data_IF_341507735290
#
_entry.id   IF_341507735290
#
_cell.length_a   1.000
_cell.length_b   1.000
_cell.length_c   1.000
_cell.angle_alpha   90.00
_cell.angle_beta   90.00
_cell.angle_gamma   90.00
#
_symmetry.space_group_name_H-M   'P 1'
#
loop_
_entity.id
_entity.type
_entity.pdbx_description
1 polymer ?
#
# COMPACT_ATOMS: atom_id res chain seq x y z
N UNK A 1 -15.63 7.09 1.68
CA UNK A 1 -15.86 7.37 2.81
C UNK A 1 -16.06 6.67 4.29
N UNK A 2 -16.93 5.30 4.12
CA UNK A 2 -16.87 4.52 4.65
C UNK A 2 -15.58 3.97 5.70
N UNK A 3 -14.51 3.10 5.03
CA UNK A 3 -13.54 3.64 5.92
C UNK A 3 -12.93 4.49 5.91
N UNK A 4 -12.71 5.85 6.30
CA UNK A 4 -12.42 6.93 6.58
C UNK A 4 -12.91 6.98 8.22
N UNK A 5 -14.15 7.01 7.80
CA UNK A 5 -15.47 7.79 9.17
C UNK A 5 -14.90 6.13 10.18
N UNK A 6 -14.32 4.77 9.78
CA UNK A 6 -14.08 3.90 10.78
C UNK A 6 -12.54 4.17 11.33
N UNK A 7 -11.97 4.52 10.26
CA UNK A 7 -10.43 4.91 10.98
C UNK A 7 -10.43 5.84 11.89
N UNK A 8 -11.21 7.10 11.61
CA UNK A 8 -10.63 7.93 12.72
C UNK A 8 -11.47 7.83 14.09
N UNK A 9 -12.93 6.80 13.88
CA UNK A 9 -13.66 6.60 14.86
C UNK A 9 -12.87 5.53 15.86
N UNK A 10 -11.58 4.81 15.93
CA UNK A 10 -11.11 3.44 15.65
C UNK A 10 -9.67 4.15 16.28
N UNK A 11 -8.99 5.13 15.29
CA UNK A 11 -7.79 5.34 15.82
C UNK A 11 -7.87 6.49 17.08
N UNK A 12 -6.15 6.10 18.25
CA UNK A 12 -6.14 7.82 18.91
C UNK A 12 -6.15 8.68 18.02
N UNK A 13 -6.41 10.10 18.25
CA UNK A 13 -6.00 11.20 17.94
C UNK A 13 -4.85 11.58 18.52
N UNK A 14 -3.97 11.08 19.54
CA UNK A 14 -2.84 11.23 20.34
C UNK A 14 -1.57 10.37 19.50
N UNK A 15 -1.93 9.26 18.81
CA UNK A 15 -1.00 8.26 18.17
C UNK A 15 -1.10 8.54 16.36
N UNK A 16 -2.14 8.85 15.96
CA UNK A 16 -2.71 8.76 14.50
C UNK A 16 -2.85 9.82 13.85
N UNK A 17 -2.26 10.48 12.95
CA UNK A 17 -3.07 11.49 12.30
C UNK A 17 -3.70 11.12 11.23
N UNK A 18 -4.65 11.18 10.74
CA UNK A 18 -5.66 10.50 9.88
C UNK A 18 -5.99 11.91 8.51
N UNK A 19 -5.65 11.16 7.61
CA UNK A 19 -5.41 12.59 6.39
C UNK A 19 -6.10 11.76 4.97
N UNK A 20 -7.30 12.15 4.99
CA UNK A 20 -7.99 11.84 3.45
C UNK A 20 -6.92 12.64 2.14
N UNK A 21 -6.34 11.66 1.62
CA UNK A 21 -5.24 12.34 0.30
C UNK A 21 -6.11 11.93 -0.60
N UNK A 22 -6.48 12.94 -2.27
CA UNK A 22 -7.05 13.40 -2.96
C UNK A 22 -6.16 13.62 -4.02
N UNK A 23 -5.64 13.06 -5.05
CA UNK A 23 -4.41 13.16 -6.05
C UNK A 23 -5.25 13.09 -7.32
N UNK A 24 -6.06 14.63 -7.89
CA UNK A 24 -6.83 14.73 -9.02
C UNK A 24 -6.45 16.15 -9.99
N UNK A 25 -6.80 16.34 -10.84
CA UNK A 25 -6.51 17.61 -11.45
C UNK A 25 -7.83 18.28 -11.19
N UNK A 26 -9.15 17.69 -10.75
CA UNK A 26 -10.22 17.83 -10.33
C UNK A 26 -10.58 17.57 -9.09
N UNK A 27 -11.25 18.78 -8.02
CA UNK A 27 -11.73 18.16 -6.54
C UNK A 27 -12.32 19.33 -6.34
N UNK A 28 -13.85 18.75 -5.94
CA UNK A 28 -14.36 19.57 -5.03
C UNK A 28 -14.89 19.53 -3.41
N UNK A 29 -14.20 20.59 -2.78
CA UNK A 29 -14.12 20.30 -1.24
C UNK A 29 -15.43 20.30 -0.39
N UNK A 30 -16.77 20.91 -1.65
CA UNK A 30 -17.90 20.79 -0.48
C UNK A 30 -18.58 19.87 -0.68
N UNK A 31 -18.29 18.58 -1.46
CA UNK A 31 -18.75 17.33 -1.34
C UNK A 31 -18.34 16.63 -0.30
N UNK A 32 -17.20 17.20 0.62
CA UNK A 32 -16.81 16.38 1.81
C UNK A 32 -17.26 16.97 3.24
N UNK A 33 -17.90 16.41 3.93
CA UNK A 33 -17.42 17.00 5.61
C UNK A 33 -16.09 18.19 5.63
N UNK A 34 -16.84 19.40 6.68
CA UNK A 34 -15.80 20.46 6.97
C UNK A 34 -14.70 19.57 8.05
N UNK A 35 -15.24 18.69 8.56
CA UNK A 35 -14.15 17.83 9.88
C UNK A 35 -13.30 16.86 9.06
N UNK A 36 -13.71 16.46 7.78
CA UNK A 36 -12.48 15.64 6.91
C UNK A 36 -11.48 16.31 7.02
N UNK A 37 -10.05 15.88 7.33
CA UNK A 37 -8.69 16.50 7.35
C UNK A 37 -7.88 16.17 5.85
N UNK A 38 -8.11 17.14 4.49
CA UNK A 38 -7.96 16.83 3.54
C UNK A 38 -6.57 17.28 2.96
N UNK A 39 -5.62 16.36 2.19
CA UNK A 39 -4.77 17.09 1.20
C UNK A 39 -5.01 16.35 0.02
N UNK A 40 -4.80 17.71 -1.05
CA UNK A 40 -5.04 17.59 -2.23
C UNK A 40 -4.25 17.43 -3.03
N UNK A 41 -3.83 16.55 -3.85
CA UNK A 41 -2.54 16.83 -5.01
C UNK A 41 -3.26 17.15 -6.16
N UNK A 42 -2.26 17.99 -7.21
CA UNK A 42 -2.72 17.76 -8.58
C UNK A 42 -1.53 17.18 -9.74
N UNK A 43 -1.75 17.22 -10.87
CA UNK A 43 -0.90 16.46 -11.78
C UNK A 43 0.67 17.31 -11.54
N UNK A 44 0.61 18.68 -11.12
CA UNK A 44 1.97 19.42 -11.16
C UNK A 44 2.52 18.98 -9.77
N UNK A 45 2.05 19.21 -8.85
CA UNK A 45 2.84 18.32 -7.52
C UNK A 45 3.35 17.23 -7.41
N UNK A 46 2.63 16.18 -8.13
CA UNK A 46 3.59 15.17 -8.14
C UNK A 46 4.63 14.73 -9.39
N UNK A 47 4.60 15.97 -10.70
CA UNK A 47 5.78 16.08 -11.39
C UNK A 47 7.14 16.46 -10.35
N UNK A 48 6.31 17.44 -9.42
CA UNK A 48 6.88 18.28 -9.32
C UNK A 48 8.32 16.97 -8.36
N UNK A 49 7.99 15.51 -7.98
CA UNK A 49 8.84 14.70 -7.64
C UNK A 49 9.91 14.92 -8.35
N UNK A 50 10.06 14.84 -9.36
CA UNK A 50 11.25 14.23 -10.27
C UNK A 50 11.02 12.91 -10.58
N UNK A 51 10.25 12.03 -10.68
CA UNK A 51 10.21 11.08 -10.76
C UNK A 51 9.74 10.22 -12.57
N UNK A 52 10.10 9.56 -13.00
CA UNK A 52 9.92 8.63 -14.35
C UNK A 52 8.70 7.98 -13.76
N UNK A 53 7.48 8.51 -14.34
CA UNK A 53 6.17 7.56 -14.51
C UNK A 53 5.89 6.72 -15.87
N UNK A 54 5.38 5.15 -15.22
CA UNK A 54 5.55 3.98 -16.18
C UNK A 54 4.42 4.84 -17.05
N UNK A 55 3.16 5.19 -16.87
CA UNK A 55 2.14 5.82 -18.21
C UNK A 55 2.29 7.22 -17.78
N UNK A 56 1.28 7.56 -18.32
CA UNK A 56 0.84 9.22 -18.24
C UNK A 56 -0.12 9.50 -16.80
N UNK A 57 -0.64 8.14 -16.54
CA UNK A 57 -2.23 8.49 -15.19
C UNK A 57 -1.23 7.57 -14.51
N UNK A 58 -1.22 7.98 -12.97
CA UNK A 58 -1.05 7.21 -11.56
C UNK A 58 -1.47 5.78 -11.61
N UNK A 59 -2.51 6.00 -11.79
CA UNK A 59 -3.38 4.39 -11.43
C UNK A 59 -3.38 4.03 -13.25
N UNK A 60 -2.71 2.78 -13.28
CA UNK A 60 -2.61 1.58 -12.79
C UNK A 60 -0.89 1.85 -11.98
N UNK A 61 -0.13 2.32 -12.38
CA UNK A 61 1.07 2.44 -12.35
C UNK A 61 1.86 2.98 -11.39
N UNK A 62 1.55 4.35 -11.20
CA UNK A 62 2.66 5.06 -9.97
C UNK A 62 2.10 5.53 -8.62
N UNK A 63 1.06 5.07 -8.36
CA UNK A 63 -0.17 5.34 -6.99
C UNK A 63 0.91 5.31 -5.67
N UNK A 64 2.17 5.08 -5.50
CA UNK A 64 3.41 5.14 -4.95
C UNK A 64 3.86 6.82 -4.38
N UNK A 65 3.69 7.52 -5.80
CA UNK A 65 3.81 8.71 -5.64
C UNK A 65 3.57 9.40 -4.51
N UNK A 66 1.27 9.58 -4.52
CA UNK A 66 1.33 9.96 -3.33
C UNK A 66 1.59 9.73 -2.18
N UNK A 67 1.77 8.75 -1.31
CA UNK A 67 2.70 8.43 -0.26
C UNK A 67 4.19 9.20 -0.15
N UNK A 68 4.80 8.68 -1.25
CA UNK A 68 6.31 10.18 -1.27
C UNK A 68 5.75 11.82 -1.47
N UNK A 69 4.92 12.01 -1.98
CA UNK A 69 4.51 13.52 -2.05
C UNK A 69 4.40 13.77 -1.01
N UNK A 70 3.41 12.83 0.15
CA UNK A 70 2.49 12.84 1.73
C UNK A 70 4.05 13.29 2.17
N UNK A 71 4.78 12.47 2.33
CA UNK A 71 5.84 12.19 3.15
C UNK A 71 6.74 13.57 3.08
N UNK A 72 7.49 14.42 2.11
CA UNK A 72 8.17 14.97 1.64
C UNK A 72 7.53 16.69 1.78
N UNK A 73 5.99 16.83 1.90
CA UNK A 73 5.65 17.54 2.79
C UNK A 73 5.60 17.66 4.96
N UNK A 74 5.37 16.13 4.65
CA UNK A 74 5.28 15.61 6.39
C UNK A 74 6.12 14.76 6.64
N UNK A 75 7.85 15.23 6.69
CA UNK A 75 8.52 14.25 7.31
C UNK A 75 9.19 13.68 8.39
N UNK A 76 8.38 14.23 9.60
CA UNK A 76 8.14 14.29 10.93
C UNK A 76 7.50 12.76 11.44
N UNK A 77 6.84 12.05 10.56
CA UNK A 77 6.48 10.76 11.48
C UNK A 77 7.09 9.38 10.68
N UNK A 78 6.83 8.73 11.84
CA UNK A 78 7.96 7.13 12.05
C UNK A 78 7.50 6.45 10.97
N UNK A 79 5.96 6.28 10.95
CA UNK A 79 5.24 5.27 9.65
C UNK A 79 4.25 5.95 8.98
N UNK A 80 4.37 5.66 7.80
CA UNK A 80 3.24 6.21 6.86
C UNK A 80 2.23 5.34 6.42
N UNK A 81 1.04 4.88 6.46
CA UNK A 81 -0.21 4.15 6.39
C UNK A 81 -0.95 4.55 4.93
N UNK A 82 -0.59 4.23 4.02
CA UNK A 82 -1.11 3.99 2.63
C UNK A 82 -2.82 3.24 2.70
N UNK A 83 -3.75 3.78 2.42
CA UNK A 83 -4.76 3.00 2.55
C UNK A 83 -5.52 3.37 0.86
N UNK A 84 -6.05 2.39 -0.30
CA UNK A 84 -6.64 2.69 -1.06
C UNK A 84 -8.34 2.62 -0.44
N UNK A 85 -8.99 3.38 -1.26
CA UNK A 85 -10.04 4.10 -0.63
C UNK A 85 -11.63 2.93 -0.38
N UNK A 86 -11.43 1.98 -1.76
CA UNK A 86 -11.84 0.24 -1.49
C UNK A 86 -11.24 -0.61 -0.89
N UNK A 87 -10.30 -0.37 -0.06
CA UNK A 87 -10.01 -1.41 0.97
C UNK A 87 -10.95 -1.51 2.49
N UNK A 88 -11.49 -2.21 2.54
CA UNK A 88 -12.32 -2.58 3.94
C UNK A 88 -11.41 -3.48 5.18
N UNK A 89 -11.98 -3.46 6.42
CA UNK A 89 -11.33 -4.35 6.88
C UNK A 89 -12.12 -4.57 8.16
N UNK A 90 -12.62 -5.95 8.12
CA UNK A 90 -14.00 -6.19 8.97
C UNK A 90 -13.72 -5.89 10.52
N UNK A 91 -12.85 -5.29 11.06
CA UNK A 91 -11.84 -5.65 12.48
C UNK A 91 -11.72 -4.23 12.88
N UNK A 92 -11.90 -3.34 14.08
CA UNK A 92 -11.50 -2.14 14.34
C UNK A 92 -9.80 -2.09 13.93
N UNK A 93 -9.73 -0.51 13.22
CA UNK A 93 -8.48 -0.19 13.06
C UNK A 93 -7.03 -0.08 14.10
N UNK A 94 -7.69 0.27 14.66
CA UNK A 94 -6.83 0.15 15.90
C UNK A 94 -6.19 -1.27 16.12
N UNK A 95 -6.67 -2.38 15.92
CA UNK A 95 -6.29 -3.59 16.35
C UNK A 95 -5.52 -4.42 15.38
N UNK A 96 -5.65 -3.63 14.05
CA UNK A 96 -4.50 -3.80 12.93
C UNK A 96 -3.42 -2.97 13.36
N UNK A 97 -3.47 -1.74 13.52
CA UNK A 97 -2.46 -0.37 13.33
C UNK A 97 -1.56 -0.77 14.76
N UNK A 98 -2.26 -0.97 15.71
CA UNK A 98 -0.75 -1.32 17.09
C UNK A 98 -0.37 -2.82 17.36
N UNK A 99 -1.36 -3.94 16.31
CA UNK A 99 -0.56 -4.99 16.10
C UNK A 99 0.77 -4.64 15.31
N UNK A 100 0.69 -3.82 14.41
CA UNK A 100 1.73 -3.66 13.47
C UNK A 100 2.87 -2.53 14.33
N UNK A 101 2.54 -1.68 15.34
CA UNK A 101 3.34 -0.89 15.69
C UNK A 101 3.78 -1.85 17.21
N UNK A 102 3.34 -2.38 17.51
CA UNK A 102 3.88 -3.30 18.85
C UNK A 102 4.85 -4.54 18.05
N UNK A 103 4.53 -5.18 17.25
CA UNK A 103 4.88 -6.71 16.84
C UNK A 103 5.99 -6.33 15.70
N UNK A 104 5.75 -5.33 15.11
CA UNK A 104 6.60 -5.03 13.64
C UNK A 104 7.01 -3.82 13.48
N UNK A 105 7.15 -3.06 14.80
CA UNK A 105 7.66 -1.85 14.17
C UNK A 105 9.28 -1.33 14.12
N UNK A 106 9.84 -2.83 13.62
CA UNK A 106 11.16 -3.00 13.12
C UNK A 106 11.61 -3.00 11.52
N UNK A 107 9.80 -3.07 11.41
CA UNK A 107 9.95 -3.74 9.32
C UNK A 107 9.78 -2.08 9.01
N UNK A 108 10.42 -1.99 8.07
CA UNK A 108 10.46 -0.95 6.85
C UNK A 108 9.31 -0.54 6.22
N UNK A 109 8.79 -1.80 5.83
CA UNK A 109 7.32 -1.67 4.72
C UNK A 109 6.86 -3.20 4.94
N UNK A 110 5.47 -2.77 5.02
CA UNK A 110 4.60 -3.75 5.43
C UNK A 110 3.18 -3.50 4.03
N UNK A 111 3.31 -5.06 3.74
CA UNK A 111 2.11 -5.12 2.51
C UNK A 111 1.86 -6.48 2.56
N UNK A 112 0.28 -6.83 1.40
CA UNK A 112 0.06 -7.76 0.92
C UNK A 112 0.78 -8.84 0.20
N UNK A 113 0.49 -10.27 -0.31
CA UNK A 113 1.05 -10.88 -1.17
C UNK A 113 2.67 -10.41 -1.54
N UNK A 114 3.19 -10.09 -0.89
CA UNK A 114 5.07 -10.02 -1.09
C UNK A 114 5.63 -11.44 -1.33
N UNK A 115 6.10 -11.49 -2.69
CA UNK A 115 6.77 -12.82 -3.28
C UNK A 115 8.05 -12.42 -4.31
N UNK A 116 8.90 -12.76 -4.14
CA UNK A 116 10.14 -12.99 -4.96
C UNK A 116 9.51 -13.69 -6.39
N UNK A 117 10.14 -13.59 -7.62
CA UNK A 117 9.97 -13.51 -8.75
C UNK A 117 10.33 -15.00 -8.99
N UNK A 118 9.08 -16.12 -9.46
CA UNK A 118 9.86 -17.42 -9.47
C UNK A 118 8.54 -17.79 -10.37
N UNK A 119 8.59 -19.57 -10.71
CA UNK A 119 7.28 -20.06 -11.31
C UNK A 119 6.27 -20.02 -11.21
N UNK A 120 5.58 -19.66 -9.74
CA UNK A 120 4.38 -19.77 -9.15
C UNK A 120 4.31 -18.33 -9.70
N UNK A 121 4.75 -17.26 -10.33
CA UNK A 121 4.22 -15.97 -10.07
C UNK A 121 4.57 -15.59 -11.52
N UNK A 122 5.48 -16.18 -12.27
CA UNK A 122 6.37 -15.52 -13.84
C UNK A 122 5.22 -15.19 -14.88
N UNK A 123 3.98 -15.46 -14.75
CA UNK A 123 3.47 -14.87 -15.77
C UNK A 123 2.50 -13.68 -15.04
N UNK A 124 2.69 -13.49 -14.04
CA UNK A 124 2.02 -11.88 -13.50
C UNK A 124 2.67 -10.51 -14.74
N UNK A 125 2.21 -9.87 -15.01
CA UNK A 125 2.87 -9.16 -16.07
C UNK A 125 3.10 -8.13 -15.94
N UNK A 126 3.58 -7.59 -14.71
CA UNK A 126 4.03 -6.21 -13.96
C UNK A 126 5.67 -6.52 -14.01
N UNK A 127 6.10 -8.02 -13.81
CA UNK A 127 7.31 -8.30 -13.75
C UNK A 127 8.28 -7.68 -15.26
N UNK A 128 7.59 -7.60 -16.24
CA UNK A 128 7.94 -7.53 -17.54
C UNK A 128 7.80 -6.04 -18.23
N UNK A 129 6.76 -5.46 -17.66
CA UNK A 129 6.06 -4.52 -18.20
C UNK A 129 6.15 -2.46 -17.63
N UNK A 130 7.32 -2.16 -18.44
CA UNK A 130 7.59 -0.75 -18.34
C UNK A 130 8.77 -1.07 -16.59
N UNK A 131 9.48 -2.06 -16.29
CA UNK A 131 10.34 -2.27 -15.24
C UNK A 131 11.86 -2.23 -15.96
N UNK A 132 11.91 -0.92 -14.84
CA UNK A 132 12.91 -0.21 -14.98
C UNK A 132 13.48 0.12 -13.45
N UNK A 133 13.48 -0.47 -12.50
CA UNK A 133 13.97 -0.81 -11.15
C UNK A 133 15.15 -1.00 -11.05
N UNK A 134 16.07 -1.66 -12.14
CA UNK A 134 17.23 -1.45 -12.04
C UNK A 134 18.10 -2.79 -11.09
N UNK A 135 17.14 -3.64 -11.09
CA UNK A 135 17.58 -4.61 -11.17
C UNK A 135 17.30 -6.14 -11.79
N UNK A 136 17.52 -7.33 -11.98
CA UNK A 136 17.33 -8.55 -12.54
C UNK A 136 16.25 -9.14 -12.13
N UNK A 137 15.96 -9.47 -13.12
CA UNK A 137 13.77 -10.23 -12.59
C UNK A 137 14.23 -10.59 -11.63
N UNK A 138 15.16 -11.83 -11.17
CA UNK A 138 15.57 -12.85 -10.43
C UNK A 138 15.41 -12.41 -9.21
N UNK A 139 15.83 -11.01 -8.60
CA UNK A 139 16.07 -10.16 -7.87
C UNK A 139 15.19 -9.45 -7.64
N UNK A 140 14.08 -9.40 -8.10
CA UNK A 140 13.02 -8.62 -8.13
C UNK A 140 11.67 -9.33 -7.08
N UNK A 141 11.18 -8.44 -6.38
CA UNK A 141 10.17 -8.82 -5.40
C UNK A 141 9.15 -8.19 -5.74
N UNK A 142 8.36 -8.61 -5.85
CA UNK A 142 6.47 -8.00 -5.99
C UNK A 142 5.70 -7.99 -4.75
N UNK A 143 4.96 -7.16 -4.42
CA UNK A 143 3.45 -6.50 -2.83
C UNK A 143 2.37 -6.12 -3.84
N UNK A 144 1.29 -6.24 -3.55
CA UNK A 144 -0.07 -5.99 -3.71
C UNK A 144 -0.37 -4.80 -2.36
N UNK A 145 -0.13 -3.54 -3.16
CA UNK A 145 0.07 -1.99 -2.12
C UNK A 145 -1.32 -1.71 -2.22
N UNK A 146 -2.60 -2.16 -1.99
CA UNK A 146 -3.95 -1.18 -1.88
C UNK A 146 -4.23 -1.35 -0.30
N UNK A 147 -3.08 -1.57 0.75
CA UNK A 147 -2.88 -1.07 1.83
C UNK A 147 -1.37 -1.32 2.35
N UNK A 148 -0.56 -0.55 2.49
CA UNK A 148 0.93 -0.42 3.72
C UNK A 148 0.86 0.22 4.21
N UNK A 149 2.12 0.21 4.66
CA UNK A 149 3.04 0.82 5.85
C UNK A 149 4.39 0.98 5.45
N UNK A 150 4.84 2.08 5.63
CA UNK A 150 6.49 2.77 4.87
C UNK A 150 6.81 3.15 6.46
N UNK A 151 8.05 2.69 7.01
CA UNK A 151 8.64 3.24 7.84
C UNK A 151 9.58 4.84 6.87
N UNK A 152 9.37 6.17 8.07
CA UNK A 152 10.17 7.05 7.48
C UNK A 152 11.30 6.89 6.34
N UNK A 153 12.61 6.16 6.97
CA UNK A 153 13.63 6.02 6.14
C UNK A 153 13.50 4.68 5.25
N UNK A 154 12.26 4.15 5.16
CA UNK A 154 11.94 3.86 3.48
C UNK A 154 11.28 4.59 2.49
N UNK A 155 10.47 5.60 2.87
CA UNK A 155 10.51 6.26 2.18
C UNK A 155 11.34 7.58 1.15
N UNK A 156 12.05 7.79 2.32
CA UNK A 156 13.71 8.47 2.21
C UNK A 156 14.70 7.61 1.07
N UNK A 157 14.61 6.53 1.42
CA UNK A 157 15.13 5.73 0.57
C UNK A 157 14.69 5.30 -1.26
N UNK A 158 13.53 5.32 -0.95
CA UNK A 158 12.45 5.59 -2.28
C UNK A 158 12.82 6.79 -2.84
N UNK A 159 12.54 7.76 -2.50
CA UNK A 159 12.31 8.95 -2.96
C UNK A 159 13.95 8.92 -3.78
N UNK A 160 15.09 8.52 -2.78
CA UNK A 160 16.31 9.38 -3.29
C UNK A 160 16.59 8.08 -4.93
N UNK A 161 15.70 6.92 -4.67
CA UNK A 161 16.00 5.99 -5.99
C UNK A 161 15.49 5.90 -7.17
N UNK A 162 14.53 6.86 -7.06
CA UNK A 162 13.35 7.35 -7.92
C UNK A 162 13.84 8.32 -8.99
N UNK A 163 14.55 9.03 -7.96
CA UNK A 163 15.40 10.55 -8.58
C UNK A 163 16.21 10.12 -9.51
N UNK A 164 17.15 8.90 -8.77
CA UNK A 164 18.54 8.72 -10.04
C UNK A 164 17.92 7.88 -11.07
N UNK A 165 16.03 7.70 -11.38
CA UNK A 165 15.94 7.78 -12.67
C UNK A 165 15.14 6.13 -12.62
N UNK A 166 15.08 5.48 -11.61
CA UNK A 166 14.90 4.11 -11.08
C UNK A 166 12.81 4.22 -11.70
N UNK A 167 12.90 3.33 -12.44
CA UNK A 167 11.03 3.15 -12.39
C UNK A 167 10.61 1.88 -12.79
N UNK A 168 9.46 1.52 -12.05
CA UNK A 168 8.98 0.42 -12.58
C UNK A 168 7.04 1.01 -11.47
N UNK A 169 6.46 -0.35 -11.81
CA UNK A 169 5.00 -0.23 -11.58
C UNK A 169 5.26 -0.59 -9.93
N UNK A 170 4.62 0.25 -9.11
CA UNK A 170 3.91 0.20 -7.68
C UNK A 170 4.88 -0.86 -6.93
N UNK A 171 4.05 -1.88 -7.53
CA UNK A 171 4.02 -3.53 -6.93
C UNK A 171 5.05 -4.09 -7.07
N UNK A 172 6.25 -3.83 -7.85
CA UNK A 172 7.69 -3.91 -8.13
C UNK A 172 8.15 -3.02 -7.93
N UNK A 173 8.10 -1.84 -7.75
CA UNK A 173 9.57 -0.52 -7.05
C UNK A 173 9.47 -0.35 -5.93
N UNK A 174 8.57 -0.79 -5.29
CA UNK A 174 8.67 -0.14 -4.05
C UNK A 174 9.30 -1.67 -3.06
N UNK A 175 9.03 -2.64 -3.44
CA UNK A 175 9.56 -3.93 -2.71
C UNK A 175 10.72 -4.29 -3.08
N UNK A 176 11.16 -4.16 -4.78
CA UNK A 176 12.34 -4.61 -5.07
C UNK A 176 13.49 -3.50 -4.74
N UNK A 177 13.22 -2.12 -4.56
CA UNK A 177 13.86 -1.25 -4.11
C UNK A 177 14.47 -1.67 -2.86
N UNK A 178 13.67 -1.64 -2.26
CA UNK A 178 13.57 -1.85 -0.51
C UNK A 178 13.96 -2.97 -0.09
N UNK A 179 13.55 -4.09 -0.29
CA UNK A 179 14.51 -5.26 -0.36
C UNK A 179 16.02 -5.40 -0.47
N UNK A 180 16.22 -5.53 -2.09
CA UNK A 180 17.81 -4.98 -2.36
C UNK A 180 18.62 -3.96 -1.81
N UNK A 181 17.75 -3.19 -1.14
CA UNK A 181 19.46 -2.22 -0.13
C UNK A 181 18.71 -2.71 1.52
N UNK A 182 18.40 -3.94 1.72
CA UNK A 182 18.78 -4.19 2.85
C UNK A 182 17.23 -4.63 3.62
N UNK A 183 16.06 -3.32 3.31
CA UNK A 183 14.95 -2.80 4.19
C UNK A 183 15.06 -4.51 4.99
N UNK A 184 13.67 -4.53 5.94
CA UNK A 184 12.98 -5.05 6.79
C UNK A 184 11.69 -5.02 6.37
N UNK A 185 11.25 -6.07 5.18
CA UNK A 185 9.83 -5.95 4.53
C UNK A 185 8.97 -7.26 4.71
N UNK A 186 7.70 -6.81 5.19
CA UNK A 186 6.40 -8.18 5.99
C UNK A 186 5.22 -8.15 5.13
N UNK A 187 4.72 -9.08 4.68
CA UNK A 187 3.57 -9.93 4.53
C UNK A 187 3.01 -9.55 5.20
N UNK A 188 1.78 -9.20 5.42
CA UNK A 188 0.85 -9.27 7.24
C UNK A 188 -0.49 -9.96 7.14
N UNK A 189 -0.42 -11.17 5.62
CA UNK A 189 -1.35 -11.94 6.09
C UNK A 189 -0.68 -13.09 4.99
N UNK A 190 0.39 -13.67 4.14
CA UNK A 190 0.89 -13.79 3.51
C UNK A 190 1.15 -15.08 3.96
N UNK A 191 1.62 -16.32 2.92
CA UNK A 191 2.30 -17.44 3.60
C UNK A 191 3.62 -17.61 2.71
N UNK A 192 4.55 -16.78 2.63
CA UNK A 192 5.60 -16.91 1.86
C UNK A 192 6.61 -16.42 3.05
N UNK A 193 7.95 -16.31 2.28
CA UNK A 193 9.18 -16.22 3.35
C UNK A 193 8.83 -14.51 4.12
N UNK A 194 8.47 -13.78 3.66
CA UNK A 194 8.25 -12.35 4.28
C UNK A 194 7.33 -12.57 5.05
N UNK A 195 6.33 -13.01 5.32
CA UNK A 195 5.50 -13.51 6.37
C UNK A 195 5.78 -13.49 7.97
N UNK A 196 5.70 -12.64 8.67
CA UNK A 196 6.18 -12.69 9.85
C UNK A 196 5.65 -14.04 10.47
N UNK A 197 6.40 -14.37 11.57
CA UNK A 197 6.05 -15.29 12.36
C UNK A 197 4.49 -15.34 13.12
N UNK A 198 3.66 -15.95 13.48
CA UNK A 198 2.42 -16.14 13.80
C UNK A 198 1.15 -14.78 12.60
N UNK A 199 1.71 -14.00 11.19
CA UNK A 199 0.44 -13.38 10.26
C UNK A 199 0.41 -14.28 9.50
N UNK A 200 0.50 -15.59 9.53
CA UNK A 200 -0.33 -16.22 8.54
C UNK A 200 -1.06 -16.23 8.53
N UNK A 201 -1.85 -15.95 7.63
CA UNK A 201 -3.75 -15.69 7.14
C UNK A 201 -3.97 -15.15 8.67
N UNK A 202 -3.30 -13.57 8.84
CA UNK A 202 -3.85 -13.11 10.38
C UNK A 202 -4.84 -11.64 9.58
N UNK A 203 -3.99 -11.01 8.27
CA UNK A 203 -5.46 -9.67 8.17
C UNK A 203 -5.85 -10.07 7.47
N UNK A 204 -5.47 -10.91 6.44
CA UNK A 204 -6.21 -10.92 4.95
C UNK A 204 -6.30 -12.82 4.91
N UNK A 205 -6.80 -13.69 3.97
CA UNK A 205 -6.79 -14.93 3.64
C UNK A 205 -6.14 -14.96 2.38
N UNK A 206 -4.75 -15.71 1.46
CA UNK A 206 -4.27 -16.13 0.73
C UNK A 206 -5.44 -17.34 -0.25
N UNK A 207 -5.59 -16.54 -1.20
CA UNK A 207 -6.47 -17.47 -2.32
C UNK A 207 -5.47 -18.63 -2.87
N UNK A 208 -5.94 -19.17 -4.05
CA UNK A 208 -4.98 -19.87 -5.07
C UNK A 208 -4.74 -18.94 -6.10
N UNK A 209 -3.60 -18.51 -6.83
CA UNK A 209 -3.14 -17.86 -7.84
C UNK A 209 -2.53 -16.50 -7.34
N UNK A 210 -2.44 -15.68 -7.69
CA UNK A 210 -1.47 -14.13 -7.96
C UNK A 210 -2.39 -13.20 -7.16
N UNK A 211 -1.61 -12.74 -6.19
CA UNK A 211 -2.57 -11.95 -5.53
C UNK A 211 -4.43 -12.08 -5.52
N UNK A 212 -4.75 -13.29 -5.35
CA UNK A 212 -5.94 -13.59 -5.26
C UNK A 212 -6.74 -13.95 -3.37
N UNK A 213 -7.79 -14.37 -2.99
CA UNK A 213 -8.33 -14.32 -1.74
C UNK A 213 -8.68 -13.16 -1.31
N UNK A 214 -8.78 -13.02 0.18
CA UNK A 214 -9.51 -11.84 0.38
C UNK A 214 -9.32 -10.38 0.03
N UNK A 215 -7.65 -10.55 -0.31
CA UNK A 215 -7.07 -8.92 -0.81
C UNK A 215 -6.63 -9.45 -2.44
N UNK A 216 -7.37 -9.35 -2.86
CA UNK A 216 -7.14 -9.80 -4.76
C UNK A 216 -7.39 -8.11 -5.76
N UNK A 217 -6.90 -8.63 -6.92
CA UNK A 217 -7.08 -7.62 -7.90
C UNK A 217 -8.87 -7.21 -8.41
N UNK A 218 -9.57 -8.61 -8.69
CA UNK A 218 -10.36 -8.71 -9.39
C UNK A 218 -10.99 -10.92 -8.74
N UNK A 219 -12.43 -10.65 -8.81
CA UNK A 219 -13.14 -9.82 -9.24
C UNK A 219 -13.65 -8.84 -7.98
N UNK A 220 -14.06 -7.59 -8.10
CA UNK A 220 -14.56 -6.58 -6.66
C UNK A 220 -15.57 -7.78 -6.29
N UNK A 221 -15.55 -7.52 -4.33
CA UNK A 221 -16.39 -7.91 -3.24
C UNK A 221 -17.88 -6.66 -3.67
N UNK A 222 -18.37 -6.77 -3.09
CA UNK A 222 -19.63 -6.48 -2.59
C UNK A 222 -19.82 -5.92 -0.90
N UNK A 223 -20.09 -5.17 -0.61
CA UNK A 223 -20.67 -5.68 1.09
C UNK A 223 -21.15 -6.04 1.51
N UNK A 224 -22.27 -7.05 1.20
CA UNK A 224 -23.12 -7.70 1.16
C UNK A 224 -22.58 -9.55 1.16
N UNK A 225 -21.45 -9.35 0.31
CA UNK A 225 -20.62 -10.14 0.35
C UNK A 225 -19.61 -10.58 1.88
N UNK A 226 -19.01 -9.57 1.74
CA UNK A 226 -17.81 -9.49 3.28
C UNK A 226 -18.76 -9.26 4.37
N UNK A 227 -20.18 -9.06 4.71
CA UNK A 227 -20.87 -9.34 5.82
C UNK A 227 -21.33 -10.32 5.78
N UNK A 228 -21.65 -11.30 4.55
CA UNK A 228 -22.54 -12.68 4.68
C UNK A 228 -21.56 -13.64 4.88
N UNK A 229 -19.79 -13.38 5.04
CA UNK A 229 -18.68 -14.00 5.32
C UNK A 229 -18.50 -14.56 6.49
N UNK A 230 -19.11 -13.46 7.11
CA UNK A 230 -18.57 -13.39 8.65
C UNK A 230 -17.29 -13.00 9.20
N UNK A 231 -16.48 -13.17 8.94
CA UNK A 231 -15.12 -13.16 8.84
C UNK A 231 -14.81 -11.50 9.88
N UNK A 232 -13.85 -11.99 10.91
CA UNK A 232 -13.61 -11.05 11.82
C UNK A 232 -11.94 -10.77 11.51
N UNK A 233 -11.58 -9.18 11.54
CA UNK A 233 -10.23 -8.70 11.61
C UNK A 233 -9.50 -9.42 10.15
N UNK A 234 -10.28 -8.82 8.91
CA UNK A 234 -9.98 -9.36 7.81
C UNK A 234 -9.80 -8.16 6.84
N UNK A 235 -8.92 -8.05 6.10
CA UNK A 235 -8.82 -7.01 4.92
C UNK A 235 -9.26 -7.88 3.60
N UNK A 236 -10.00 -6.48 2.93
CA UNK A 236 -10.96 -6.73 1.49
C UNK A 236 -10.70 -5.82 0.79
N UNK A 237 -10.41 -6.63 -0.68
CA UNK A 237 -9.94 -5.34 -1.44
C UNK A 237 -10.14 -5.96 -2.92
N UNK A 238 -10.80 -5.53 -3.81
CA UNK A 238 -11.24 -4.26 -3.72
C UNK A 238 -12.87 -4.34 -4.00
N UNK A 239 -13.72 -3.62 -3.30
CA UNK A 239 -14.88 -3.07 -2.83
C UNK A 239 -15.37 -2.37 -3.62
N UNK A 240 -16.57 -2.82 -3.84
CA UNK A 240 -17.34 -2.17 -5.72
C UNK A 240 -18.71 -2.05 -4.96
#
# INVERSE_FOLDING_TARGET
MRSYGGICRHLPDEQYDVVWVVASNSFDRSALPDNVNVRHYVSEDLAALGYTPIENTLIPGSPHFIPLRFFLDNPHYRHYWFIEYDVVFTGRWDTLMEDCDSNLDDYDFLSCHIEKYGEGNKDWPWWYRSNDCGYTLEKCVKGFNPICRYSNHALALLDSYMKEGHSAHSEVMVTTCLHNHGMKIGDIGGMGEFTPDGYRNRYYIKGVGTNNGTMRWRPPFTMEEVEALGTKNRLFHPIK
#
